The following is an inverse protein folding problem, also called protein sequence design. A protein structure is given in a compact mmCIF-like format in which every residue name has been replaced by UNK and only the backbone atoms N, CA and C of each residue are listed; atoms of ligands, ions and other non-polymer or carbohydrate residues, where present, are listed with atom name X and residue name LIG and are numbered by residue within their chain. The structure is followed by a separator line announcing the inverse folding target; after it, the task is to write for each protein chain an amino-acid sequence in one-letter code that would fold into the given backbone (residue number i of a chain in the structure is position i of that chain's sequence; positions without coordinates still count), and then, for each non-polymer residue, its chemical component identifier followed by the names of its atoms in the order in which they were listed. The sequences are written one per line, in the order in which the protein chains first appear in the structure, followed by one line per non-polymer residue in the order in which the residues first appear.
data_IF_942769086594
#
_entry.id   IF_942769086594
#
_cell.length_a   1.000
_cell.length_b   1.000
_cell.length_c   1.000
_cell.angle_alpha   90.00
_cell.angle_beta   90.00
_cell.angle_gamma   90.00
#
_symmetry.space_group_name_H-M   'P 1'
#
loop_
_entity.id
_entity.type
_entity.pdbx_description
1 polymer ?
#
# COMPACT_ATOMS: atom_id res chain seq x y z
N UNK A 1 59.32 16.46 27.26
CA UNK A 1 58.73 17.52 27.89
C UNK A 1 57.50 17.11 28.82
N UNK A 2 58.15 17.62 29.88
CA UNK A 2 56.62 17.22 31.38
C UNK A 2 55.86 18.61 31.42
N UNK A 3 54.80 18.40 31.16
CA UNK A 3 53.62 19.73 31.47
C UNK A 3 53.27 19.29 33.03
N UNK A 4 53.39 20.28 33.74
CA UNK A 4 52.07 20.56 34.90
C UNK A 4 51.25 21.09 34.66
N UNK A 5 49.67 20.71 35.05
CA UNK A 5 48.76 21.37 34.26
C UNK A 5 48.46 22.21 36.17
N UNK A 6 48.08 23.52 35.70
CA UNK A 6 47.87 24.29 36.87
C UNK A 6 46.35 25.04 37.06
N UNK A 7 46.19 25.77 38.00
CA UNK A 7 44.70 26.47 37.42
C UNK A 7 44.37 27.41 36.97
N UNK A 8 43.41 26.75 35.95
CA UNK A 8 42.71 27.32 34.77
C UNK A 8 41.48 27.50 34.61
N UNK A 9 40.69 28.88 34.27
CA UNK A 9 39.52 28.95 33.71
C UNK A 9 38.57 28.47 32.62
N UNK A 10 37.43 28.06 33.00
CA UNK A 10 36.72 27.90 31.67
C UNK A 10 36.03 28.89 31.05
N UNK A 11 35.56 28.57 29.96
CA UNK A 11 34.72 30.01 29.45
C UNK A 11 33.32 29.52 29.18
N UNK A 12 33.00 30.69 29.65
CA UNK A 12 31.17 31.11 29.72
C UNK A 12 30.75 30.17 28.93
N UNK A 13 29.56 29.66 29.28
CA UNK A 13 28.89 28.44 28.49
C UNK A 13 28.44 29.76 27.15
N UNK A 14 28.49 30.80 27.42
CA UNK A 14 27.58 31.45 25.77
C UNK A 14 28.93 31.84 24.49
N UNK A 15 29.58 32.00 25.47
CA UNK A 15 31.14 32.65 24.90
C UNK A 15 31.31 31.08 24.09
N UNK A 16 31.54 29.44 24.75
CA UNK A 16 31.72 28.97 23.87
C UNK A 16 30.27 28.19 22.93
N UNK A 17 29.43 28.96 23.17
CA UNK A 17 28.36 28.33 22.34
C UNK A 17 28.07 29.08 21.07
N UNK A 18 28.51 30.45 21.16
CA UNK A 18 28.92 31.35 20.14
C UNK A 18 30.02 30.69 19.40
N UNK A 19 31.62 31.00 19.87
CA UNK A 19 32.66 30.57 19.08
C UNK A 19 32.60 29.09 18.66
N UNK A 20 31.25 28.30 18.63
CA UNK A 20 31.29 26.81 18.15
C UNK A 20 30.32 27.03 17.80
N UNK A 21 29.88 28.21 16.82
CA UNK A 21 28.75 28.01 15.60
C UNK A 21 28.65 27.81 15.07
N UNK A 22 28.21 26.85 14.30
CA UNK A 22 28.34 26.15 12.88
C UNK A 22 27.47 26.99 11.85
N UNK A 23 28.70 27.17 10.96
CA UNK A 23 27.48 27.92 9.99
C UNK A 23 26.36 27.77 9.26
N UNK A 24 24.98 28.43 8.92
CA UNK A 24 24.10 27.32 8.23
C UNK A 24 24.13 26.60 7.08
N UNK A 25 24.61 27.25 6.61
CA UNK A 25 25.10 26.73 4.98
C UNK A 25 26.15 25.33 4.52
N UNK A 26 26.59 25.04 6.05
CA UNK A 26 28.01 24.38 5.88
C UNK A 26 27.93 22.75 5.42
N UNK A 27 26.73 22.58 5.82
CA UNK A 27 26.24 21.18 4.93
C UNK A 27 24.71 20.94 4.79
N UNK A 28 24.48 20.66 3.75
CA UNK A 28 22.84 20.06 3.52
C UNK A 28 22.40 19.07 4.35
N UNK A 29 21.66 19.74 5.49
CA UNK A 29 21.03 18.86 6.36
C UNK A 29 20.32 17.84 5.18
N UNK A 30 20.80 16.24 5.55
CA UNK A 30 19.78 15.32 4.81
C UNK A 30 18.36 16.12 5.00
N UNK A 31 17.78 15.61 3.93
CA UNK A 31 16.23 15.97 3.58
C UNK A 31 15.98 14.26 3.85
N UNK A 32 14.99 14.21 5.09
CA UNK A 32 14.25 12.95 5.18
C UNK A 32 13.86 12.13 3.82
N UNK A 33 13.78 11.20 3.32
CA UNK A 33 13.21 10.53 1.95
C UNK A 33 13.82 10.77 0.61
N UNK A 34 15.05 11.80 0.96
CA UNK A 34 15.90 12.30 -0.40
C UNK A 34 16.79 12.02 -0.55
N UNK A 35 17.52 11.40 -1.13
CA UNK A 35 19.40 11.24 -1.66
C UNK A 35 19.41 11.74 -3.08
N UNK A 36 20.79 11.97 -2.74
CA UNK A 36 21.54 12.48 -4.21
C UNK A 36 22.65 12.03 -4.29
N UNK A 37 21.99 11.07 -5.69
CA UNK A 37 22.96 10.09 -6.42
C UNK A 37 23.71 11.08 -7.91
N UNK A 38 25.10 10.57 -8.03
CA UNK A 38 25.58 10.89 -9.20
C UNK A 38 25.55 10.88 -10.98
N UNK A 39 24.39 9.83 -10.95
CA UNK A 39 24.00 9.22 -11.98
C UNK A 39 22.83 9.58 -11.85
N UNK A 40 21.66 9.24 -11.06
CA UNK A 40 20.30 8.85 -11.34
C UNK A 40 19.65 10.97 -10.85
N UNK A 41 20.89 11.65 -9.88
CA UNK A 41 20.79 12.84 -9.81
C UNK A 41 19.89 13.03 -8.53
N UNK A 42 18.57 13.70 -8.34
CA UNK A 42 18.19 13.63 -7.27
C UNK A 42 16.42 12.60 -6.78
N UNK A 43 17.08 11.51 -5.90
CA UNK A 43 15.74 10.48 -5.60
C UNK A 43 15.26 11.23 -4.56
N UNK A 44 13.74 10.60 -4.79
CA UNK A 44 12.64 10.61 -3.44
C UNK A 44 11.95 9.00 -3.04
N UNK A 45 12.40 8.78 -2.05
CA UNK A 45 11.51 6.99 -1.52
C UNK A 45 10.35 7.71 -1.37
N UNK A 46 9.24 6.80 -1.52
CA UNK A 46 8.24 6.81 -1.48
C UNK A 46 7.71 5.39 -0.89
N UNK A 47 6.81 5.06 0.16
CA UNK A 47 6.83 3.89 0.82
C UNK A 47 5.51 3.75 0.66
N UNK A 48 5.17 3.23 -0.24
CA UNK A 48 4.19 1.94 0.17
C UNK A 48 3.36 1.08 0.89
N UNK A 49 2.14 1.79 1.94
CA UNK A 49 1.59 0.64 2.61
C UNK A 49 1.24 -0.58 2.05
N UNK A 50 1.20 -2.01 3.27
CA UNK A 50 0.81 -2.92 2.89
C UNK A 50 -0.97 -3.01 2.32
N UNK A 51 -1.04 -3.15 1.38
CA UNK A 51 -2.07 -3.15 0.66
C UNK A 51 -3.40 -4.37 0.98
N UNK A 52 -4.15 -4.38 1.67
CA UNK A 52 -5.20 -5.60 2.43
C UNK A 52 -6.14 -5.56 1.42
N UNK A 53 -5.97 -6.44 0.58
CA UNK A 53 -7.42 -6.43 -0.48
C UNK A 53 -8.33 -7.82 0.20
N UNK A 54 -8.01 -8.46 0.83
CA UNK A 54 -8.93 -9.59 1.46
C UNK A 54 -9.87 -8.92 2.54
N UNK A 55 -9.53 -8.04 3.48
CA UNK A 55 -10.65 -7.33 4.29
C UNK A 55 -11.84 -6.95 4.19
N UNK A 56 -11.86 -5.98 2.48
CA UNK A 56 -12.69 -4.95 2.16
C UNK A 56 -13.55 -6.37 1.03
N UNK A 57 -15.00 -6.19 2.04
CA UNK A 57 -15.88 -6.89 1.26
C UNK A 57 -16.06 -6.11 -0.40
N UNK A 58 -16.73 -6.50 -1.61
CA UNK A 58 -16.31 -6.02 -2.71
C UNK A 58 -17.68 -4.53 -2.58
N UNK A 59 -17.27 -3.93 -3.21
CA UNK A 59 -18.67 -2.59 -2.57
C UNK A 59 -20.19 -3.02 -3.12
N UNK A 60 -19.87 -3.71 -4.19
CA UNK A 60 -21.14 -4.62 -4.59
C UNK A 60 -21.22 -5.94 -4.80
N UNK A 61 -22.55 -6.09 -4.68
CA UNK A 61 -22.90 -7.72 -4.88
C UNK A 61 -23.33 -7.78 -5.84
N UNK A 62 -22.90 -7.45 -7.01
CA UNK A 62 -24.10 -7.71 -8.27
C UNK A 62 -24.95 -9.52 -8.25
N UNK A 63 -26.37 -9.17 -8.58
CA UNK A 63 -27.15 -9.91 -8.74
C UNK A 63 -26.89 -11.18 -9.29
N UNK A 64 -26.01 -10.85 -10.70
CA UNK A 64 -25.09 -12.12 -11.03
C UNK A 64 -25.00 -13.32 -10.62
N UNK A 65 -23.87 -12.70 -9.71
CA UNK A 65 -22.95 -13.73 -8.54
C UNK A 65 -23.52 -14.54 -7.81
N UNK A 66 -24.55 -14.34 -7.45
CA UNK A 66 -25.57 -14.86 -6.48
C UNK A 66 -25.37 -16.37 -6.65
N UNK A 67 -25.36 -17.51 -6.44
CA UNK A 67 -25.59 -19.03 -6.21
C UNK A 67 -26.89 -19.22 -7.16
N UNK A 68 -27.44 -18.42 -5.83
CA UNK A 68 -28.94 -18.92 -6.00
C UNK A 68 -30.11 -18.54 -7.36
N UNK A 69 -29.57 -18.27 -8.49
CA UNK A 69 -29.81 -17.71 -9.98
C UNK A 69 -29.19 -18.41 -10.47
N UNK A 70 -28.26 -18.53 -10.41
CA UNK A 70 -27.24 -19.86 -11.25
C UNK A 70 -27.77 -21.05 -11.49
N UNK A 71 -27.84 -21.90 -10.48
CA UNK A 71 -29.23 -23.08 -9.76
C UNK A 71 -30.74 -23.00 -10.41
N UNK A 72 -31.56 -21.46 -10.26
CA UNK A 72 -32.59 -21.52 -10.91
C UNK A 72 -32.46 -21.72 -12.00
N UNK A 73 -31.42 -21.07 -13.10
CA UNK A 73 -31.45 -21.15 -14.33
C UNK A 73 -31.03 -22.38 -15.01
N UNK A 74 -30.14 -23.40 -14.26
CA UNK A 74 -30.08 -24.91 -14.63
C UNK A 74 -31.72 -25.88 -14.28
N UNK A 75 -31.74 -25.64 -13.12
CA UNK A 75 -33.40 -26.00 -12.87
C UNK A 75 -34.28 -26.27 -14.13
N UNK A 76 -34.55 -24.74 -14.24
CA UNK A 76 -35.57 -24.51 -15.39
C UNK A 76 -34.65 -24.71 -16.55
N UNK A 77 -34.00 -24.58 -17.20
CA UNK A 77 -33.40 -25.48 -18.23
C UNK A 77 -33.85 -26.64 -18.22
N UNK A 78 -33.18 -27.74 -17.53
CA UNK A 78 -33.76 -28.83 -17.29
C UNK A 78 -35.30 -29.23 -16.87
N UNK A 79 -36.38 -29.05 -16.63
CA UNK A 79 -37.69 -28.81 -16.25
C UNK A 79 -37.94 -28.39 -17.84
N UNK A 80 -37.57 -27.62 -18.63
CA UNK A 80 -37.95 -26.91 -19.70
C UNK A 80 -37.42 -28.20 -21.21
N UNK A 81 -36.59 -28.91 -20.91
CA UNK A 81 -35.93 -29.93 -21.53
C UNK A 81 -36.92 -31.18 -21.61
N UNK A 82 -37.30 -31.30 -19.97
CA UNK A 82 -37.81 -32.66 -19.67
C UNK A 82 -39.25 -32.08 -20.22
N UNK A 83 -39.85 -31.17 -20.14
CA UNK A 83 -41.39 -30.75 -20.53
C UNK A 83 -41.35 -31.31 -22.02
N UNK A 84 -40.34 -30.68 -22.56
CA UNK A 84 -40.50 -30.49 -24.53
C UNK A 84 -39.91 -32.23 -24.97
N UNK A 85 -39.70 -33.10 -23.80
CA UNK A 85 -39.74 -34.66 -24.21
C UNK A 85 -41.18 -35.19 -23.99
N UNK A 86 -41.64 -34.38 -23.23
CA UNK A 86 -43.08 -35.59 -22.37
C UNK A 86 -43.94 -35.30 -23.68
N UNK A 87 -44.45 -33.86 -24.32
CA UNK A 87 -44.97 -33.35 -25.14
C UNK A 87 -44.60 -33.84 -26.66
N UNK A 88 -43.59 -34.79 -27.07
CA UNK A 88 -43.05 -35.28 -28.20
C UNK A 88 -44.25 -36.70 -28.06
N UNK A 89 -44.12 -37.32 -27.23
CA UNK A 89 -44.55 -38.53 -27.36
C UNK A 89 -46.19 -38.74 -27.11
N UNK A 90 -47.17 -37.71 -26.80
CA UNK A 90 -48.19 -37.75 -26.76
C UNK A 90 -49.44 -37.54 -27.67
N UNK A 91 -48.25 -37.22 -29.09
CA UNK A 91 -48.67 -36.51 -30.64
C UNK A 91 -48.10 -37.91 -31.51
N UNK A 92 -47.93 -38.53 -31.22
CA UNK A 92 -47.75 -40.44 -31.92
C UNK A 92 -48.64 -41.02 -32.03
N UNK A 93 -49.96 -41.15 -31.17
CA UNK A 93 -50.86 -41.78 -31.37
C UNK A 93 -52.24 -41.30 -31.60
N UNK A 94 -52.63 -40.95 -32.49
CA UNK A 94 -53.94 -41.58 -33.40
C UNK A 94 -53.51 -42.19 -34.79
#
# INVERSE_FOLDING_TARGET
MDFVVRRHRLPNEGLKKEAMRTLKDQAKKKVKNVSEDIIEGKIGKVYIPDQKVGETALPYKAKGVKRERREAKSKNAEEREQASKKQKEDSTIE
#
